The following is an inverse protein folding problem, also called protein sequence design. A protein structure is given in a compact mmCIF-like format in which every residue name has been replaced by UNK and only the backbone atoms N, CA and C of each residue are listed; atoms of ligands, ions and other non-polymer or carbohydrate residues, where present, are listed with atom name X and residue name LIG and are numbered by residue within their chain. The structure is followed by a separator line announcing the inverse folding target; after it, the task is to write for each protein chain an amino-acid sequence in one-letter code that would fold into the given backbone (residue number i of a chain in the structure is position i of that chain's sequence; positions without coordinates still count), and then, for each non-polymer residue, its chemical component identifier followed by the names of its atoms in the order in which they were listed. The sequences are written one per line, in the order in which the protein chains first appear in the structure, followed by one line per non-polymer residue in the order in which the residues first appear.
data_IF_582644441357
#
_entry.id   IF_582644441357
#
_cell.length_a   1.000
_cell.length_b   1.000
_cell.length_c   1.000
_cell.angle_alpha   90.00
_cell.angle_beta   90.00
_cell.angle_gamma   90.00
#
_symmetry.space_group_name_H-M   'P 1'
#
loop_
_entity.id
_entity.type
_entity.pdbx_description
1 polymer ?
2 non-polymer ?
3 non-polymer ?
4 non-polymer ?
5 water ?
#
# COMPACT_ATOMS: atom_id res chain seq x y z
N UNK A 1 -9.76 -15.37 9.77
CA UNK A 1 -9.51 -13.95 10.10
C UNK A 1 -8.73 -13.29 8.98
N UNK A 2 -9.05 -12.04 8.67
CA UNK A 2 -8.30 -11.30 7.66
C UNK A 2 -7.06 -10.62 8.23
N UNK A 3 -6.01 -10.65 7.43
CA UNK A 3 -4.85 -9.82 7.65
C UNK A 3 -5.27 -8.35 7.60
N UNK A 4 -4.37 -7.49 8.08
CA UNK A 4 -4.68 -6.09 8.31
C UNK A 4 -3.44 -5.29 7.94
N UNK A 5 -3.67 -4.10 7.37
CA UNK A 5 -2.57 -3.21 6.99
C UNK A 5 -2.79 -1.86 7.66
N UNK A 6 -1.75 -1.33 8.31
CA UNK A 6 -1.75 0.04 8.77
C UNK A 6 -0.67 0.82 8.04
N UNK A 7 -1.03 2.00 7.58
CA UNK A 7 -0.14 2.83 6.77
C UNK A 7 0.07 4.16 7.46
N UNK A 8 1.33 4.58 7.56
CA UNK A 8 1.62 5.97 7.92
C UNK A 8 2.16 6.67 6.68
N UNK A 9 1.44 7.71 6.26
CA UNK A 9 1.80 8.48 5.09
C UNK A 9 2.50 9.76 5.49
N UNK A 10 3.75 9.91 5.09
CA UNK A 10 4.54 11.13 5.40
C UNK A 10 4.61 12.09 4.20
N UNK A 11 4.23 13.35 4.42
CA UNK A 11 4.42 14.40 3.42
C UNK A 11 5.74 15.07 3.78
N UNK A 12 6.66 15.10 2.83
CA UNK A 12 8.04 15.53 3.13
C UNK A 12 8.47 16.66 2.22
N UNK A 13 9.37 17.51 2.72
CA UNK A 13 9.93 18.56 1.88
C UNK A 13 10.60 17.92 0.69
N UNK A 14 10.52 18.59 -0.46
CA UNK A 14 11.08 18.06 -1.71
C UNK A 14 12.54 17.69 -1.52
N UNK A 15 12.90 16.48 -1.94
CA UNK A 15 14.27 16.01 -1.91
C UNK A 15 14.69 15.23 -0.68
N UNK A 16 13.81 15.10 0.30
CA UNK A 16 14.19 14.48 1.59
C UNK A 16 13.73 13.03 1.75
N UNK A 17 13.17 12.43 0.71
CA UNK A 17 12.66 11.06 0.79
C UNK A 17 13.75 10.07 1.14
N UNK A 18 14.89 10.17 0.46
CA UNK A 18 15.98 9.21 0.63
C UNK A 18 16.56 9.22 2.04
N UNK A 19 16.79 10.41 2.58
CA UNK A 19 17.34 10.53 3.94
C UNK A 19 16.32 10.04 4.98
N UNK A 20 15.03 10.25 4.71
CA UNK A 20 13.98 9.81 5.61
C UNK A 20 13.86 8.27 5.59
N UNK A 21 13.93 7.69 4.40
CA UNK A 21 13.83 6.21 4.25
C UNK A 21 14.95 5.49 5.02
N UNK A 22 16.15 6.07 5.01
CA UNK A 22 17.30 5.48 5.71
C UNK A 22 17.07 5.31 7.20
N UNK A 23 16.19 6.14 7.78
CA UNK A 23 15.85 6.06 9.20
C UNK A 23 15.10 4.78 9.54
N UNK A 24 14.57 4.09 8.53
CA UNK A 24 13.76 2.88 8.76
C UNK A 24 14.53 1.58 8.55
N UNK A 25 15.79 1.67 8.13
CA UNK A 25 16.60 0.48 7.85
C UNK A 25 16.78 -0.42 9.08
N UNK A 26 17.03 0.20 10.22
CA UNK A 26 17.33 -0.53 11.45
C UNK A 26 16.08 -0.73 12.30
N UNK A 27 15.79 -1.99 12.62
CA UNK A 27 14.58 -2.31 13.41
C UNK A 27 14.67 -1.82 14.86
N UNK A 28 13.53 -1.45 15.44
CA UNK A 28 13.49 -0.91 16.80
C UNK A 28 12.43 -1.60 17.64
N UNK A 29 12.16 -2.87 17.33
CA UNK A 29 11.33 -3.66 18.23
C UNK A 29 10.04 -4.18 17.62
N UNK A 30 9.62 -3.60 16.49
CA UNK A 30 8.36 -4.06 15.88
C UNK A 30 8.39 -5.56 15.53
N UNK A 31 9.59 -6.07 15.21
CA UNK A 31 9.75 -7.50 14.88
C UNK A 31 9.44 -8.46 16.06
N UNK A 32 9.38 -7.91 17.27
CA UNK A 32 9.12 -8.71 18.47
C UNK A 32 7.63 -8.86 18.73
N UNK A 33 6.79 -8.22 17.91
CA UNK A 33 5.34 -8.18 18.19
C UNK A 33 4.69 -9.38 17.53
N UNK A 34 3.98 -10.16 18.35
CA UNK A 34 3.19 -11.28 17.88
C UNK A 34 2.20 -10.76 16.84
N UNK A 35 2.21 -11.37 15.66
CA UNK A 35 1.26 -10.95 14.61
C UNK A 35 1.86 -10.05 13.55
N UNK A 36 3.01 -9.43 13.84
CA UNK A 36 3.71 -8.64 12.82
C UNK A 36 4.27 -9.53 11.71
N UNK A 37 4.04 -9.15 10.45
CA UNK A 37 4.43 -9.99 9.34
C UNK A 37 5.37 -9.33 8.35
N UNK A 38 5.00 -8.15 7.84
CA UNK A 38 5.83 -7.46 6.84
C UNK A 38 5.78 -5.95 7.02
N UNK A 39 6.84 -5.29 6.56
CA UNK A 39 6.80 -3.85 6.39
C UNK A 39 7.45 -3.41 5.06
N UNK A 40 6.86 -2.40 4.43
CA UNK A 40 7.36 -1.78 3.21
C UNK A 40 7.50 -0.29 3.48
N UNK A 41 8.59 0.31 3.00
CA UNK A 41 8.75 1.77 3.05
C UNK A 41 8.90 2.20 1.60
N UNK A 42 8.00 3.06 1.13
CA UNK A 42 7.92 3.40 -0.29
C UNK A 42 8.09 4.90 -0.54
N UNK A 43 8.58 5.22 -1.74
CA UNK A 43 8.59 6.60 -2.23
C UNK A 43 7.69 6.68 -3.46
N UNK A 44 6.74 7.59 -3.45
CA UNK A 44 5.82 7.74 -4.57
C UNK A 44 6.59 8.38 -5.72
N UNK A 45 6.39 7.82 -6.91
CA UNK A 45 6.98 8.37 -8.13
C UNK A 45 5.96 9.30 -8.77
N UNK A 46 6.28 10.58 -8.85
CA UNK A 46 5.35 11.56 -9.42
C UNK A 46 6.08 12.87 -9.65
N UNK A 47 5.34 13.90 -10.05
CA UNK A 47 5.94 15.23 -10.29
C UNK A 47 5.47 16.33 -9.33
N UNK A 48 5.17 15.95 -8.08
CA UNK A 48 4.60 16.90 -7.13
C UNK A 48 5.63 17.79 -6.42
N UNK A 49 5.14 18.80 -5.69
CA UNK A 49 5.97 19.77 -4.95
C UNK A 49 6.62 19.25 -3.69
N UNK A 50 6.07 18.17 -3.15
CA UNK A 50 6.59 17.55 -1.93
C UNK A 50 6.97 16.10 -2.25
N UNK A 51 7.81 15.49 -1.42
CA UNK A 51 8.09 14.05 -1.54
C UNK A 51 7.05 13.32 -0.70
N UNK A 52 6.79 12.06 -1.01
CA UNK A 52 5.82 11.29 -0.24
C UNK A 52 6.41 9.91 0.05
N UNK A 53 6.47 9.60 1.34
CA UNK A 53 6.98 8.32 1.79
C UNK A 53 5.89 7.63 2.61
N UNK A 54 5.61 6.37 2.27
CA UNK A 54 4.61 5.61 3.03
C UNK A 54 5.25 4.43 3.73
N UNK A 55 4.82 4.20 4.97
CA UNK A 55 5.23 3.04 5.74
C UNK A 55 4.03 2.12 5.87
N UNK A 56 4.12 0.96 5.22
CA UNK A 56 3.05 -0.04 5.25
C UNK A 56 3.44 -1.19 6.16
N UNK A 57 2.58 -1.49 7.13
CA UNK A 57 2.82 -2.59 8.05
C UNK A 57 1.69 -3.61 7.87
N UNK A 58 2.06 -4.87 7.76
CA UNK A 58 1.13 -5.96 7.48
C UNK A 58 1.07 -6.86 8.71
N UNK A 59 -0.14 -7.17 9.17
CA UNK A 59 -0.36 -7.85 10.44
C UNK A 59 -1.32 -9.03 10.29
N UNK A 60 -1.20 -10.00 11.18
CA UNK A 60 -2.16 -11.12 11.25
C UNK A 60 -3.59 -10.65 11.61
N UNK A 61 -3.70 -9.60 12.41
CA UNK A 61 -5.00 -9.02 12.76
C UNK A 61 -4.82 -7.55 13.14
N UNK A 62 -5.92 -6.79 13.17
CA UNK A 62 -5.89 -5.43 13.67
C UNK A 62 -5.48 -5.37 15.16
N UNK A 63 -5.85 -6.41 15.93
CA UNK A 63 -5.47 -6.54 17.33
C UNK A 63 -3.95 -6.47 17.51
N UNK A 64 -3.25 -7.18 16.63
CA UNK A 64 -1.77 -7.21 16.60
C UNK A 64 -1.22 -5.79 16.47
N UNK A 65 -1.71 -5.06 15.46
CA UNK A 65 -1.30 -3.67 15.27
C UNK A 65 -1.59 -2.80 16.50
N UNK A 66 -2.80 -2.89 17.05
CA UNK A 66 -3.17 -2.13 18.26
C UNK A 66 -2.23 -2.37 19.43
N UNK A 67 -1.85 -3.64 19.61
CA UNK A 67 -0.85 -4.01 20.62
C UNK A 67 0.47 -3.26 20.42
N UNK A 68 0.97 -3.26 19.19
CA UNK A 68 2.19 -2.52 18.88
C UNK A 68 1.99 -1.02 19.08
N UNK A 69 0.89 -0.48 18.57
CA UNK A 69 0.67 0.95 18.66
C UNK A 69 0.69 1.43 20.11
N UNK A 70 0.19 0.59 21.01
CA UNK A 70 0.12 0.94 22.42
C UNK A 70 1.34 0.50 23.24
N UNK A 71 2.36 -0.03 22.56
CA UNK A 71 3.51 -0.66 23.23
C UNK A 71 4.66 0.29 23.60
N UNK A 72 5.50 -0.17 24.53
CA UNK A 72 6.74 0.51 24.85
C UNK A 72 7.67 0.64 23.65
N UNK A 73 7.72 -0.37 22.78
CA UNK A 73 8.66 -0.31 21.65
C UNK A 73 8.23 0.71 20.60
N UNK A 74 6.91 0.91 20.46
CA UNK A 74 6.43 1.97 19.57
C UNK A 74 6.88 3.31 20.13
N UNK A 75 6.65 3.51 21.42
CA UNK A 75 7.03 4.76 22.09
C UNK A 75 8.52 5.04 21.90
N UNK A 76 9.35 4.01 22.11
CA UNK A 76 10.81 4.16 21.98
C UNK A 76 11.22 4.55 20.55
N UNK A 77 10.69 3.83 19.57
CA UNK A 77 11.02 4.07 18.15
C UNK A 77 10.74 5.52 17.72
N UNK A 78 9.73 6.13 18.32
CA UNK A 78 9.26 7.47 17.93
C UNK A 78 9.65 8.59 18.90
N UNK A 79 10.36 8.26 19.97
CA UNK A 79 10.66 9.26 21.01
C UNK A 79 11.42 10.50 20.53
N UNK A 80 12.24 10.38 19.48
CA UNK A 80 13.00 11.52 18.96
C UNK A 80 12.49 12.06 17.62
N UNK A 81 11.34 11.56 17.17
CA UNK A 81 10.72 11.98 15.92
C UNK A 81 10.05 13.34 16.09
N UNK A 82 10.35 14.26 15.20
CA UNK A 82 9.72 15.59 15.21
C UNK A 82 9.17 15.94 13.83
N UNK A 83 8.11 16.73 13.82
CA UNK A 83 7.55 17.33 12.61
C UNK A 83 8.13 18.73 12.48
N UNK A 84 8.23 19.23 11.24
CA UNK A 84 8.64 20.61 10.97
C UNK A 84 7.79 21.63 11.77
N UNK A 85 6.54 21.28 12.05
CA UNK A 85 5.61 22.14 12.76
C UNK A 85 5.86 22.16 14.28
N UNK A 86 6.65 21.21 14.77
CA UNK A 86 6.98 21.16 16.21
C UNK A 86 7.93 22.30 16.61
N UNK A 87 7.86 22.71 17.87
CA UNK A 87 8.75 23.75 18.43
C UNK A 87 10.24 23.46 18.24
N UNK A 88 10.59 22.19 18.34
CA UNK A 88 11.97 21.76 18.19
C UNK A 88 12.17 21.00 16.86
N UNK A 89 11.33 21.30 15.88
CA UNK A 89 11.33 20.58 14.61
C UNK A 89 12.06 21.22 13.46
N UNK A 90 12.98 22.14 13.78
CA UNK A 90 13.74 22.92 12.78
C UNK A 90 14.46 22.09 11.72
N UNK A 91 15.05 20.99 12.14
CA UNK A 91 15.82 20.16 11.20
C UNK A 91 14.97 19.07 10.52
N UNK A 92 13.70 18.97 10.89
CA UNK A 92 12.83 17.90 10.35
C UNK A 92 12.27 18.28 8.99
N UNK A 93 12.42 17.39 7.99
CA UNK A 93 11.77 17.61 6.71
C UNK A 93 10.34 17.04 6.68
N UNK A 94 9.85 16.55 7.81
CA UNK A 94 8.52 15.90 7.83
C UNK A 94 7.46 16.95 8.07
N UNK A 95 6.65 17.22 7.05
CA UNK A 95 5.63 18.26 7.12
C UNK A 95 4.37 17.83 7.86
N UNK A 96 4.01 16.55 7.72
CA UNK A 96 2.79 16.05 8.32
C UNK A 96 2.74 14.53 8.14
N UNK A 97 1.86 13.87 8.89
CA UNK A 97 1.60 12.47 8.68
C UNK A 97 0.11 12.19 8.79
N UNK A 98 -0.33 11.13 8.13
CA UNK A 98 -1.69 10.69 8.25
C UNK A 98 -1.71 9.17 8.24
N UNK A 99 -2.49 8.60 9.14
CA UNK A 99 -2.61 7.15 9.28
C UNK A 99 -3.84 6.63 8.52
N UNK A 100 -3.64 5.55 7.77
CA UNK A 100 -4.73 4.87 7.06
C UNK A 100 -4.75 3.41 7.47
N UNK A 101 -5.95 2.83 7.52
CA UNK A 101 -6.10 1.44 7.98
C UNK A 101 -6.86 0.63 6.95
N UNK A 102 -6.50 -0.64 6.77
CA UNK A 102 -7.09 -1.44 5.71
C UNK A 102 -7.30 -2.87 6.15
N UNK A 103 -8.43 -3.45 5.75
CA UNK A 103 -8.56 -4.90 5.84
C UNK A 103 -7.99 -5.51 4.56
N UNK A 104 -7.20 -6.56 4.72
CA UNK A 104 -6.61 -7.25 3.57
C UNK A 104 -7.58 -8.38 3.21
N UNK A 105 -8.30 -8.20 2.10
CA UNK A 105 -9.27 -9.18 1.63
C UNK A 105 -8.70 -10.38 0.90
N UNK A 106 -7.47 -10.23 0.38
CA UNK A 106 -6.80 -11.25 -0.40
C UNK A 106 -5.29 -10.96 -0.45
N UNK A 107 -4.49 -12.03 -0.41
CA UNK A 107 -3.03 -11.96 -0.54
C UNK A 107 -2.50 -13.18 -1.28
N UNK A 108 -1.55 -12.92 -2.18
CA UNK A 108 -0.82 -13.97 -2.91
C UNK A 108 0.67 -13.65 -2.89
N UNK A 109 1.49 -14.64 -2.51
CA UNK A 109 2.94 -14.46 -2.56
C UNK A 109 3.49 -15.60 -3.39
N UNK A 110 4.23 -15.25 -4.45
CA UNK A 110 4.91 -16.21 -5.33
C UNK A 110 6.08 -16.84 -4.59
N UNK B 1 19.24 -3.72 -6.95
CA UNK B 1 18.06 -2.97 -7.47
C UNK B 1 16.91 -3.00 -6.47
N UNK B 2 16.23 -1.86 -6.32
CA UNK B 2 15.07 -1.76 -5.44
C UNK B 2 13.87 -2.47 -6.07
N UNK B 3 13.04 -3.04 -5.20
CA UNK B 3 11.75 -3.53 -5.60
C UNK B 3 10.81 -2.37 -6.00
N UNK B 4 9.71 -2.72 -6.63
CA UNK B 4 8.79 -1.72 -7.20
C UNK B 4 7.37 -2.11 -6.83
N UNK B 5 6.54 -1.10 -6.56
CA UNK B 5 5.14 -1.35 -6.27
C UNK B 5 4.23 -0.56 -7.22
N UNK B 6 3.23 -1.23 -7.74
CA UNK B 6 2.18 -0.57 -8.51
C UNK B 6 0.85 -0.76 -7.80
N UNK B 7 0.10 0.34 -7.66
CA UNK B 7 -1.19 0.31 -7.03
C UNK B 7 -2.25 0.72 -8.03
N UNK B 8 -3.34 -0.05 -8.09
CA UNK B 8 -4.55 0.45 -8.74
C UNK B 8 -5.55 0.76 -7.66
N UNK B 9 -5.98 2.02 -7.61
CA UNK B 9 -6.89 2.50 -6.58
C UNK B 9 -8.31 2.60 -7.15
N UNK B 10 -9.18 1.71 -6.71
CA UNK B 10 -10.56 1.67 -7.18
C UNK B 10 -11.49 2.57 -6.35
N UNK B 11 -12.12 3.53 -7.04
CA UNK B 11 -13.18 4.36 -6.45
C UNK B 11 -14.52 3.66 -6.72
N UNK B 12 -15.22 3.27 -5.65
CA UNK B 12 -16.40 2.39 -5.78
C UNK B 12 -17.61 3.02 -5.12
N UNK B 13 -18.79 2.63 -5.58
CA UNK B 13 -20.01 3.03 -4.86
C UNK B 13 -19.93 2.52 -3.43
N UNK B 14 -20.51 3.29 -2.52
CA UNK B 14 -20.60 2.93 -1.11
C UNK B 14 -21.14 1.52 -0.95
N UNK B 15 -20.47 0.73 -0.11
CA UNK B 15 -20.88 -0.65 0.19
C UNK B 15 -20.45 -1.72 -0.78
N UNK B 16 -19.82 -1.35 -1.90
CA UNK B 16 -19.51 -2.34 -2.94
C UNK B 16 -18.12 -2.99 -2.84
N UNK B 17 -17.34 -2.62 -1.83
CA UNK B 17 -15.96 -3.14 -1.72
C UNK B 17 -15.95 -4.68 -1.71
N UNK B 18 -16.81 -5.30 -0.91
CA UNK B 18 -16.72 -6.74 -0.70
C UNK B 18 -17.00 -7.53 -1.97
N UNK B 19 -18.06 -7.16 -2.68
CA UNK B 19 -18.42 -7.87 -3.91
C UNK B 19 -17.33 -7.65 -4.96
N UNK B 20 -16.68 -6.49 -4.91
CA UNK B 20 -15.58 -6.19 -5.84
C UNK B 20 -14.33 -7.02 -5.53
N UNK B 21 -13.97 -7.07 -4.26
CA UNK B 21 -12.80 -7.85 -3.83
C UNK B 21 -12.89 -9.34 -4.20
N UNK B 22 -14.09 -9.93 -4.11
CA UNK B 22 -14.28 -11.34 -4.44
C UNK B 22 -13.87 -11.66 -5.88
N UNK B 23 -13.91 -10.64 -6.74
CA UNK B 23 -13.52 -10.81 -8.16
C UNK B 23 -12.02 -11.10 -8.35
N UNK B 24 -11.26 -10.82 -7.30
CA UNK B 24 -9.80 -10.94 -7.33
C UNK B 24 -9.28 -12.26 -6.78
N UNK B 25 -10.18 -13.11 -6.27
CA UNK B 25 -9.76 -14.36 -5.63
C UNK B 25 -9.00 -15.33 -6.53
N UNK B 26 -9.46 -15.51 -7.75
CA UNK B 26 -8.81 -16.48 -8.63
C UNK B 26 -7.89 -15.82 -9.66
N UNK B 27 -6.67 -16.34 -9.72
CA UNK B 27 -5.61 -15.76 -10.53
C UNK B 27 -5.88 -15.97 -12.00
N UNK B 28 -5.45 -15.00 -12.80
CA UNK B 28 -5.68 -15.00 -14.23
C UNK B 28 -4.37 -14.79 -14.99
N UNK B 29 -3.24 -15.10 -14.34
CA UNK B 29 -1.97 -15.17 -15.05
C UNK B 29 -0.89 -14.19 -14.60
N UNK B 30 -1.25 -13.20 -13.77
CA UNK B 30 -0.24 -12.25 -13.34
C UNK B 30 0.97 -12.99 -12.72
N UNK B 31 0.69 -14.12 -12.06
CA UNK B 31 1.73 -14.85 -11.31
C UNK B 31 2.78 -15.49 -12.23
N UNK B 32 2.49 -15.51 -13.53
CA UNK B 32 3.39 -16.10 -14.52
C UNK B 32 4.43 -15.11 -15.09
N UNK B 33 4.31 -13.85 -14.70
CA UNK B 33 5.23 -12.83 -15.18
C UNK B 33 6.51 -12.84 -14.35
N UNK B 34 7.64 -12.96 -15.02
CA UNK B 34 8.93 -13.00 -14.32
C UNK B 34 9.10 -11.69 -13.55
N UNK B 35 9.34 -11.80 -12.25
CA UNK B 35 9.55 -10.63 -11.41
C UNK B 35 8.34 -10.25 -10.58
N UNK B 36 7.18 -10.84 -10.88
CA UNK B 36 6.04 -10.68 -9.99
C UNK B 36 6.33 -11.37 -8.65
N UNK B 37 6.05 -10.69 -7.54
CA UNK B 37 6.31 -11.23 -6.21
C UNK B 37 5.09 -11.40 -5.31
N UNK B 38 4.29 -10.35 -5.17
CA UNK B 38 3.16 -10.39 -4.24
C UNK B 38 2.02 -9.53 -4.72
N UNK B 39 0.81 -9.88 -4.33
CA UNK B 39 -0.32 -8.98 -4.49
C UNK B 39 -1.17 -8.95 -3.23
N UNK B 40 -1.67 -7.76 -2.93
CA UNK B 40 -2.61 -7.55 -1.82
C UNK B 40 -3.83 -6.84 -2.39
N UNK B 41 -5.02 -7.23 -1.92
CA UNK B 41 -6.23 -6.52 -2.26
C UNK B 41 -6.80 -6.02 -0.95
N UNK B 42 -6.93 -4.70 -0.83
CA UNK B 42 -7.29 -4.07 0.46
C UNK B 42 -8.57 -3.28 0.38
N UNK B 43 -9.30 -3.24 1.51
CA UNK B 43 -10.44 -2.35 1.64
C UNK B 43 -10.08 -1.24 2.61
N UNK B 44 -10.25 0.02 2.21
CA UNK B 44 -9.96 1.13 3.12
C UNK B 44 -11.04 1.19 4.21
N UNK B 45 -10.61 1.22 5.47
CA UNK B 45 -11.55 1.25 6.58
C UNK B 45 -11.99 2.67 6.89
N UNK B 46 -13.17 2.81 7.49
CA UNK B 46 -13.67 4.12 7.93
C UNK B 46 -14.02 5.13 6.83
N UNK B 47 -14.32 4.65 5.63
CA UNK B 47 -14.73 5.54 4.55
C UNK B 47 -16.19 5.93 4.74
N UNK B 48 -16.50 7.20 4.47
CA UNK B 48 -17.84 7.75 4.70
C UNK B 48 -18.59 8.07 3.40
N UNK B 49 -17.85 8.15 2.30
CA UNK B 49 -18.40 8.50 1.01
C UNK B 49 -18.31 7.24 0.13
N UNK B 50 -17.54 7.30 -0.95
CA UNK B 50 -17.31 6.15 -1.81
C UNK B 50 -16.50 5.07 -1.10
N UNK B 51 -16.72 3.81 -1.49
CA UNK B 51 -15.85 2.73 -1.00
C UNK B 51 -14.49 2.84 -1.70
N UNK B 52 -13.44 2.31 -1.08
CA UNK B 52 -12.12 2.35 -1.73
C UNK B 52 -11.47 0.99 -1.59
N UNK B 53 -11.07 0.42 -2.74
CA UNK B 53 -10.33 -0.83 -2.77
C UNK B 53 -9.01 -0.58 -3.50
N UNK B 54 -7.92 -1.06 -2.92
CA UNK B 54 -6.60 -0.93 -3.55
C UNK B 54 -6.02 -2.29 -3.89
N UNK B 55 -5.50 -2.40 -5.10
CA UNK B 55 -4.82 -3.60 -5.55
C UNK B 55 -3.34 -3.24 -5.59
N UNK B 56 -2.57 -3.84 -4.68
CA UNK B 56 -1.13 -3.57 -4.60
C UNK B 56 -0.35 -4.73 -5.19
N UNK B 57 0.50 -4.44 -6.17
CA UNK B 57 1.32 -5.48 -6.76
C UNK B 57 2.79 -5.16 -6.50
N UNK B 58 3.54 -6.17 -6.06
CA UNK B 58 4.96 -6.01 -5.70
C UNK B 58 5.83 -6.76 -6.69
N UNK B 59 6.86 -6.07 -7.20
CA UNK B 59 7.69 -6.59 -8.30
C UNK B 59 9.17 -6.41 -8.03
N UNK B 60 9.96 -7.26 -8.68
CA UNK B 60 11.42 -7.15 -8.68
C UNK B 60 11.92 -5.82 -9.28
N UNK B 61 11.16 -5.27 -10.25
CA UNK B 61 11.51 -4.03 -10.95
C UNK B 61 10.28 -3.45 -11.66
N UNK B 62 10.34 -2.16 -11.97
CA UNK B 62 9.29 -1.54 -12.77
C UNK B 62 9.18 -2.20 -14.14
N UNK B 63 10.32 -2.66 -14.67
CA UNK B 63 10.35 -3.35 -15.96
C UNK B 63 9.40 -4.56 -15.95
N UNK B 64 9.43 -5.32 -14.85
CA UNK B 64 8.59 -6.52 -14.70
C UNK B 64 7.12 -6.13 -14.77
N UNK B 65 6.76 -5.08 -14.03
CA UNK B 65 5.39 -4.59 -14.05
C UNK B 65 4.97 -4.18 -15.47
N UNK B 66 5.84 -3.43 -16.16
CA UNK B 66 5.53 -3.01 -17.53
C UNK B 66 5.31 -4.23 -18.41
N UNK B 67 6.12 -5.26 -18.18
CA UNK B 67 5.95 -6.51 -18.94
C UNK B 67 4.58 -7.15 -18.75
N UNK B 68 4.07 -7.08 -17.52
CA UNK B 68 2.71 -7.54 -17.27
C UNK B 68 1.66 -6.65 -17.96
N UNK B 69 1.81 -5.33 -17.85
CA UNK B 69 0.89 -4.42 -18.55
C UNK B 69 0.81 -4.72 -20.03
N UNK B 70 1.92 -5.18 -20.60
CA UNK B 70 2.03 -5.44 -22.03
C UNK B 70 1.64 -6.88 -22.42
N UNK B 71 1.21 -7.66 -21.44
CA UNK B 71 0.92 -9.08 -21.63
C UNK B 71 -0.51 -9.35 -22.12
N UNK B 72 -0.69 -10.53 -22.72
CA UNK B 72 -2.03 -10.99 -23.05
C UNK B 72 -2.80 -11.35 -21.80
N UNK B 73 -2.11 -11.83 -20.76
CA UNK B 73 -2.82 -12.19 -19.50
C UNK B 73 -3.44 -10.98 -18.82
N UNK B 74 -2.78 -9.82 -18.93
CA UNK B 74 -3.39 -8.58 -18.43
C UNK B 74 -4.70 -8.30 -19.16
N UNK B 75 -4.69 -8.42 -20.49
CA UNK B 75 -5.89 -8.19 -21.31
C UNK B 75 -7.01 -9.17 -20.94
N UNK B 76 -6.66 -10.44 -20.78
CA UNK B 76 -7.66 -11.48 -20.47
C UNK B 76 -8.27 -11.32 -19.06
N UNK B 77 -7.49 -10.84 -18.11
CA UNK B 77 -8.03 -10.56 -16.76
C UNK B 77 -9.03 -9.41 -16.77
N UNK B 78 -8.81 -8.43 -17.66
CA UNK B 78 -9.62 -7.20 -17.66
C UNK B 78 -10.67 -7.15 -18.78
N UNK B 79 -10.84 -8.24 -19.52
CA UNK B 79 -11.66 -8.19 -20.73
C UNK B 79 -13.15 -7.89 -20.48
N UNK B 80 -13.66 -8.27 -19.31
CA UNK B 80 -15.06 -8.03 -18.99
C UNK B 80 -15.27 -6.90 -17.98
N UNK B 81 -14.19 -6.21 -17.62
CA UNK B 81 -14.25 -5.14 -16.62
C UNK B 81 -14.86 -3.89 -17.22
N UNK B 82 -15.89 -3.36 -16.56
CA UNK B 82 -16.54 -2.15 -17.02
C UNK B 82 -16.64 -1.11 -15.91
N UNK B 83 -16.44 0.15 -16.30
CA UNK B 83 -16.72 1.28 -15.42
C UNK B 83 -18.19 1.66 -15.52
N UNK B 84 -18.75 2.29 -14.49
CA UNK B 84 -20.16 2.69 -14.53
C UNK B 84 -20.46 3.56 -15.76
N UNK B 85 -19.49 4.39 -16.11
CA UNK B 85 -19.57 5.30 -17.28
C UNK B 85 -19.53 4.63 -18.65
N UNK B 86 -19.10 3.37 -18.73
CA UNK B 86 -19.11 2.65 -20.01
C UNK B 86 -20.55 2.43 -20.49
N UNK B 87 -20.74 2.39 -21.81
CA UNK B 87 -22.06 2.20 -22.41
C UNK B 87 -22.84 1.05 -21.81
N UNK B 88 -22.18 -0.09 -21.65
CA UNK B 88 -22.81 -1.25 -21.05
C UNK B 88 -22.45 -1.41 -19.56
N UNK B 89 -22.00 -0.33 -18.92
CA UNK B 89 -21.52 -0.43 -17.54
C UNK B 89 -22.39 0.12 -16.42
N UNK B 90 -23.65 0.48 -16.73
CA UNK B 90 -24.52 1.15 -15.75
C UNK B 90 -24.60 0.43 -14.38
N UNK B 91 -24.57 -0.91 -14.41
CA UNK B 91 -24.70 -1.76 -13.21
C UNK B 91 -23.39 -1.94 -12.41
N UNK B 92 -22.27 -1.53 -13.00
CA UNK B 92 -20.97 -1.64 -12.34
C UNK B 92 -20.91 -0.66 -11.17
N UNK B 93 -20.38 -1.10 -10.00
CA UNK B 93 -20.12 -0.17 -8.91
C UNK B 93 -18.78 0.55 -9.03
N UNK B 94 -18.02 0.25 -10.08
CA UNK B 94 -16.68 0.84 -10.24
C UNK B 94 -16.77 2.19 -10.96
N UNK B 95 -16.50 3.25 -10.20
CA UNK B 95 -16.62 4.63 -10.72
C UNK B 95 -15.38 5.07 -11.50
N UNK B 96 -14.20 4.85 -10.93
CA UNK B 96 -12.94 5.21 -11.60
C UNK B 96 -11.78 4.40 -11.02
N UNK B 97 -10.65 4.44 -11.72
CA UNK B 97 -9.38 3.96 -11.14
C UNK B 97 -8.29 5.02 -11.25
N UNK B 98 -7.25 4.90 -10.42
CA UNK B 98 -6.07 5.75 -10.57
C UNK B 98 -4.86 4.88 -10.22
N UNK B 99 -3.83 4.92 -11.05
CA UNK B 99 -2.64 4.11 -10.83
C UNK B 99 -1.56 4.93 -10.13
N UNK B 100 -0.97 4.34 -9.09
CA UNK B 100 0.17 4.94 -8.40
C UNK B 100 1.36 3.99 -8.50
N UNK B 101 2.56 4.57 -8.59
CA UNK B 101 3.80 3.81 -8.75
C UNK B 101 4.77 4.24 -7.69
N UNK B 102 5.51 3.26 -7.14
CA UNK B 102 6.38 3.51 -6.01
C UNK B 102 7.70 2.76 -6.11
N UNK B 103 8.77 3.42 -5.67
CA UNK B 103 10.03 2.73 -5.41
C UNK B 103 10.02 2.16 -3.99
N UNK B 104 10.29 0.87 -3.84
CA UNK B 104 10.34 0.28 -2.51
C UNK B 104 11.76 0.48 -1.98
N UNK B 105 11.91 1.40 -1.04
CA UNK B 105 13.19 1.74 -0.44
C UNK B 105 13.63 0.78 0.65
N UNK B 106 12.67 0.07 1.26
CA UNK B 106 12.98 -0.90 2.30
C UNK B 106 11.86 -1.91 2.40
N UNK B 107 12.21 -3.17 2.62
CA UNK B 107 11.22 -4.23 2.85
C UNK B 107 11.75 -5.23 3.87
N UNK B 108 10.87 -5.66 4.77
CA UNK B 108 11.21 -6.65 5.76
C UNK B 108 10.06 -7.65 5.86
N UNK B 109 10.39 -8.93 5.85
CA UNK B 109 9.40 -9.97 6.11
C UNK B 109 9.87 -10.84 7.25
N UNK B 110 9.03 -11.02 8.26
CA UNK B 110 9.39 -11.84 9.41
C UNK B 110 9.38 -13.32 9.02
X LIG C 1 9.53 4.65 12.98
X LIG C 1 7.79 8.95 11.63
X LIG C 1 3.76 7.27 13.76
X LIG C 1 5.11 3.13 11.61
X LIG C 1 9.53 5.97 12.54
X LIG C 1 10.64 6.82 12.18
X LIG C 1 10.15 8.01 11.79
X LIG C 1 8.71 7.96 11.91
X LIG C 1 10.95 9.24 11.31
X LIG C 1 12.14 6.44 12.25
X LIG C 1 12.67 7.13 13.53
X LIG C 1 14.18 7.08 13.65
X LIG C 1 14.88 7.90 12.98
X LIG C 1 14.68 6.22 14.41
X LIG C 1 6.53 8.97 12.23
X LIG C 1 5.70 10.11 12.53
X LIG C 1 4.60 9.64 13.14
X LIG C 1 4.67 8.19 13.24
X LIG C 1 6.05 11.58 12.20
X LIG C 1 3.43 10.51 13.64
X LIG C 1 3.09 10.44 14.93
X LIG C 1 3.66 6.01 13.19
X LIG C 1 2.48 5.22 12.95
X LIG C 1 2.85 4.08 12.36
X LIG C 1 4.29 4.09 12.18
X LIG C 1 1.04 5.63 13.33
X LIG C 1 1.90 2.95 11.91
X LIG C 1 2.12 2.33 10.73
X LIG C 1 6.45 3.07 11.91
X LIG C 1 7.29 1.88 11.91
X LIG C 1 8.67 2.33 12.38
X LIG C 1 8.55 3.76 12.61
X LIG C 1 6.87 0.45 11.54
X LIG C 1 9.87 1.38 12.57
X LIG C 1 9.65 0.82 13.99
X LIG C 1 10.57 -0.33 14.37
X LIG C 1 11.48 -0.67 13.59
X LIG C 1 10.38 -0.90 15.48
X LIG C 1 8.35 6.70 12.34
X LIG C 1 5.87 7.84 12.67
X LIG C 1 4.74 5.30 12.71
X LIG C 1 7.24 4.13 12.33
X LIG C 1 6.55 5.98 12.52
X LIG D 1 6.36 6.05 10.60
X LIG D 1 6.18 6.26 9.48
X LIG E 1 -8.05 -7.73 -12.29
X LIG E 1 -10.48 -3.54 -12.21
X LIG E 1 -6.52 -1.90 -14.40
X LIG E 1 -4.33 -4.77 -11.20
X LIG E 1 -9.11 -6.85 -12.18
X LIG E 1 -10.51 -7.14 -11.87
X LIG E 1 -11.17 -5.97 -11.85
X LIG E 1 -10.22 -4.90 -12.13
X LIG E 1 -12.68 -5.72 -11.56
X LIG E 1 -11.09 -8.55 -11.66
X LIG E 1 -11.75 -8.90 -13.00
X LIG E 1 -12.65 -10.12 -12.92
X LIG E 1 -13.82 -10.00 -12.46
X LIG E 1 -12.19 -11.22 -13.32
X LIG E 1 -9.69 -2.71 -12.97
X LIG E 1 -10.03 -1.47 -13.65
X LIG E 1 -8.92 -1.01 -14.26
X LIG E 1 -7.83 -1.94 -13.99
X LIG E 1 -11.44 -0.82 -13.67
X LIG E 1 -8.83 0.26 -15.13
X LIG E 1 -8.28 0.18 -16.35
X LIG E 1 -5.53 -2.40 -13.58
X LIG E 1 -4.20 -1.88 -13.36
X LIG E 1 -3.59 -2.67 -12.47
X LIG E 1 -4.52 -3.73 -12.08
X LIG E 1 -3.55 -0.63 -14.03
X LIG E 1 -2.16 -2.48 -11.91
X LIG E 1 -1.95 -2.57 -10.59
X LIG E 1 -5.04 -5.95 -11.29
X LIG E 1 -4.61 -7.28 -10.92
X LIG E 1 -5.77 -8.22 -11.26
X LIG E 1 -6.78 -7.37 -11.84
X LIG E 1 -3.27 -7.63 -10.28
X LIG E 1 -5.75 -9.74 -11.07
X LIG E 1 -4.87 -10.20 -12.26
X LIG E 1 -4.59 -11.70 -12.34
X LIG E 1 -5.01 -12.46 -11.42
X LIG E 1 -3.94 -12.14 -13.32
X LIG E 1 -8.99 -5.48 -12.31
X LIG E 1 -8.35 -2.94 -13.21
X LIG E 1 -5.69 -3.52 -12.79
X LIG E 1 -6.30 -6.08 -11.84
X LIG E 1 -7.33 -4.51 -12.57
X LIG F 1 -7.57 -3.93 -10.71
X LIG F 1 -7.56 -3.23 -9.82
X LIG G 1 -18.61 1.32 4.96
X LIG H 1 -21.48 12.20 2.09
#
# INVERSE_FOLDING_TARGET
AHMFMAENRLQLQKGSAEETIERFYNRQGIETIEGFQQMFVTKTLNTEDTDEVKILTIWESEDSFNNWLNSDVFKEAHKNVRLKSDDDGQQSPILSNKVFKYDIGYHYQK
AHMFMAENRLQLQKGSAEETIERFYNRQGIETIEGFQQMFVTKTLNTEDTDEVKILTIWESEDSFNNWLNSDVFKEAHKNVRLKSDDDGQQSPILSNKVFKYDIGYHYQK
HEM CHA CHB CHC CHD C1A C2A C3A C4A CMA CAA CBA CGA O1A O2A C1B C2B C3B C4B CMB CAB CBB C1C C2C C3C C4C CMC CAC CBC C1D C2D C3D C4D CMD CAD CBD CGD O1D O2D NA NB NC ND FE
CYN C N
HEM CHA CHB CHC CHD C1A C2A C3A C4A CMA CAA CBA CGA O1A O2A C1B C2B C3B C4B CMB CAB CBB C1C C2C C3C C4C CMC CAC CBC C1D C2D C3D C4D CMD CAD CBD CGD O1D O2D NA NB NC ND FE
CYN C N
MG MG
MG MG
#
